data_IF_754297058901
#
_entry.id   IF_754297058901
#
_cell.length_a   1.000
_cell.length_b   1.000
_cell.length_c   1.000
_cell.angle_alpha   90.00
_cell.angle_beta   90.00
_cell.angle_gamma   90.00
#
_symmetry.space_group_name_H-M   'P 1'
#
loop_
_entity.id
_entity.type
_entity.pdbx_description
1 polymer ?
#
# COMPACT_ATOMS: atom_id res chain seq x y z
N UNK A 1 -11.28 -14.39 0.03
CA UNK A 1 -9.67 -14.84 -0.83
C UNK A 1 -8.79 -14.09 -0.59
N UNK A 2 -7.43 -14.73 -0.11
CA UNK A 2 -6.21 -14.04 0.07
C UNK A 2 -5.53 -14.13 -1.45
N UNK A 3 -5.20 -12.91 -2.31
CA UNK A 3 -4.82 -12.96 -3.24
C UNK A 3 -3.42 -12.65 -3.40
N UNK A 4 -2.23 -12.93 -2.14
CA UNK A 4 -1.36 -12.97 -2.32
C UNK A 4 -1.07 -14.04 -1.59
N UNK A 5 -1.39 -15.10 -1.46
CA UNK A 5 -1.20 -16.23 -1.36
C UNK A 5 -0.12 -17.15 -1.99
N UNK A 6 -0.67 -17.14 -3.31
CA UNK A 6 0.22 -17.93 -4.17
C UNK A 6 1.54 -17.14 -4.41
N UNK A 7 2.86 -18.43 -4.22
CA UNK A 7 3.94 -17.81 -4.02
C UNK A 7 4.12 -17.23 -5.52
N UNK A 8 3.86 -17.49 -6.82
CA UNK A 8 3.78 -16.19 -7.96
C UNK A 8 3.02 -15.09 -7.92
N UNK A 9 1.82 -14.79 -6.82
CA UNK A 9 1.52 -13.70 -7.05
C UNK A 9 2.61 -12.49 -5.75
N UNK A 10 3.05 -13.29 -4.95
CA UNK A 10 3.79 -12.54 -4.20
C UNK A 10 4.74 -12.34 -4.94
N UNK A 11 5.83 -12.93 -5.47
CA UNK A 11 6.89 -12.98 -6.36
C UNK A 11 6.75 -11.67 -7.60
N UNK A 12 5.91 -11.53 -7.88
CA UNK A 12 5.17 -10.28 -9.01
C UNK A 12 5.19 -9.07 -8.40
N UNK A 13 4.18 -9.29 -7.17
CA UNK A 13 4.60 -8.00 -6.42
C UNK A 13 5.62 -7.49 -5.70
N UNK A 14 6.85 -8.30 -5.48
CA UNK A 14 7.98 -7.37 -5.28
C UNK A 14 9.31 -7.21 -6.43
N UNK A 15 8.57 -7.77 -7.44
CA UNK A 15 9.25 -7.45 -8.56
C UNK A 15 8.57 -5.96 -9.30
N UNK A 16 7.57 -5.90 -9.63
CA UNK A 16 6.37 -4.89 -10.52
C UNK A 16 5.63 -3.66 -9.04
N UNK A 17 6.02 -3.81 -8.21
CA UNK A 17 5.68 -2.73 -7.37
C UNK A 17 7.12 -1.68 -7.25
N UNK A 18 6.45 -0.79 -7.59
CA UNK A 18 6.99 1.07 -8.06
C UNK A 18 7.31 1.50 -5.99
N UNK A 19 8.49 1.99 -6.09
CA UNK A 19 9.33 2.89 -4.83
C UNK A 19 7.69 3.68 -4.31
N UNK A 20 6.75 3.52 -4.28
CA UNK A 20 5.46 4.85 -3.78
C UNK A 20 6.32 5.70 -2.49
N UNK A 21 6.57 4.58 -1.27
CA UNK A 21 6.48 4.91 -0.36
C UNK A 21 7.35 6.58 0.02
N UNK A 22 8.43 6.80 -0.52
CA UNK A 22 9.47 7.74 0.07
C UNK A 22 8.62 9.10 0.23
N UNK A 23 7.77 9.71 -1.25
CA UNK A 23 7.13 10.24 -0.71
C UNK A 23 6.13 10.91 0.11
N UNK A 24 5.68 9.83 0.36
CA UNK A 24 4.45 9.54 1.96
C UNK A 24 5.68 9.36 2.85
N UNK A 25 6.12 8.76 3.15
CA UNK A 25 7.37 9.22 4.06
C UNK A 25 7.40 10.71 4.34
N UNK A 26 7.89 11.04 3.57
CA UNK A 26 8.82 12.52 4.01
C UNK A 26 7.46 13.65 4.00
N UNK A 27 6.51 12.99 3.83
CA UNK A 27 4.75 13.75 4.04
C UNK A 27 4.66 13.80 5.47
N UNK A 28 4.99 12.48 6.14
CA UNK A 28 4.30 12.26 7.38
C UNK A 28 5.01 12.95 8.14
N UNK A 29 6.72 12.65 7.87
CA UNK A 29 7.87 13.72 8.29
C UNK A 29 7.98 14.89 8.95
N UNK A 30 7.01 15.58 7.40
CA UNK A 30 6.97 17.18 7.74
C UNK A 30 5.62 17.57 8.33
N UNK A 31 4.35 16.54 7.84
CA UNK A 31 3.29 16.81 8.82
C UNK A 31 3.72 16.51 10.32
N UNK A 32 4.36 15.54 10.93
CA UNK A 32 4.63 15.26 12.16
C UNK A 32 5.61 16.26 12.80
N UNK A 33 6.43 17.32 12.05
CA UNK A 33 7.55 17.70 12.42
C UNK A 33 8.73 17.21 13.07
N UNK A 34 9.04 15.86 12.40
CA UNK A 34 10.10 15.12 12.92
C UNK A 34 11.40 16.17 12.98
N UNK A 35 11.66 16.31 13.98
CA UNK A 35 13.49 16.89 14.24
C UNK A 35 14.34 16.21 13.77
N UNK A 36 13.90 14.85 15.28
CA UNK A 36 14.62 13.29 15.23
C UNK A 36 13.76 12.23 14.43
N UNK A 37 14.26 10.99 14.40
CA UNK A 37 14.03 9.72 14.26
C UNK A 37 13.15 9.45 15.75
N UNK A 38 11.53 8.71 14.73
CA UNK A 38 11.20 8.29 16.38
C UNK A 38 11.53 6.84 16.79
N UNK A 39 11.40 6.70 17.94
CA UNK A 39 12.00 5.75 18.53
C UNK A 39 11.79 4.01 17.81
N UNK A 40 10.33 3.60 17.53
CA UNK A 40 9.87 2.64 17.13
C UNK A 40 8.46 3.04 16.34
N UNK A 41 8.86 2.16 14.89
CA UNK A 41 7.27 2.73 13.56
C UNK A 41 7.05 1.01 13.80
N UNK A 42 5.48 0.34 13.57
CA UNK A 42 4.90 -0.55 13.08
C UNK A 42 4.47 -0.29 11.56
N UNK A 43 5.02 -1.27 10.79
CA UNK A 43 3.92 -1.33 9.48
C UNK A 43 3.16 -2.75 9.60
N UNK A 44 1.87 -2.32 9.41
CA UNK A 44 0.70 -3.58 9.71
C UNK A 44 0.42 -3.70 8.62
N UNK A 45 0.08 -5.36 7.76
CA UNK A 45 -0.18 -5.64 6.21
C UNK A 45 1.12 -5.14 5.34
N UNK A 46 2.30 -5.21 6.17
CA UNK A 46 3.61 -4.69 5.17
C UNK A 46 3.56 -5.22 3.96
N UNK A 47 3.45 -6.47 3.66
CA UNK A 47 3.33 -7.41 2.16
C UNK A 47 4.72 -7.94 2.43
N UNK A 48 5.74 -7.42 1.45
CA UNK A 48 7.46 -7.19 0.72
C UNK A 48 7.49 -6.30 1.37
N UNK A 49 7.61 -5.26 2.73
CA UNK A 49 8.07 -4.50 3.18
C UNK A 49 8.82 -3.17 2.50
N UNK A 50 8.03 -2.88 1.07
CA UNK A 50 8.05 -1.66 0.81
C UNK A 50 7.97 -0.23 1.42
N UNK A 51 6.91 -0.57 2.11
CA UNK A 51 6.39 0.48 2.98
C UNK A 51 6.76 0.47 4.32
N UNK A 52 7.48 -0.48 4.90
CA UNK A 52 8.03 -1.01 6.42
C UNK A 52 10.07 -0.59 6.07
N UNK A 53 10.06 -0.84 4.27
CA UNK A 53 11.69 -0.04 4.44
C UNK A 53 12.06 1.52 4.16
N UNK A 54 10.95 1.93 3.79
CA UNK A 54 10.83 3.39 3.92
C UNK A 54 10.49 4.17 5.22
N UNK A 55 10.20 3.54 6.29
CA UNK A 55 9.90 3.96 7.62
C UNK A 55 11.33 3.86 8.46
N UNK A 56 12.42 3.57 7.80
CA UNK A 56 13.80 3.30 8.25
C UNK A 56 13.87 4.91 8.06
N UNK A 57 13.59 6.13 7.51
CA UNK A 57 13.97 7.50 7.15
C UNK A 57 13.55 7.99 8.20
N UNK A 58 12.16 7.68 9.14
CA UNK A 58 11.79 8.51 10.44
C UNK A 58 11.75 7.45 11.65
N UNK A 59 12.40 6.85 11.97
CA UNK A 59 12.05 5.70 12.84
C UNK A 59 13.92 5.09 13.07
N UNK A 60 13.60 4.48 14.25
CA UNK A 60 15.18 4.51 14.56
C UNK A 60 15.88 2.27 14.79
N UNK A 61 14.19 1.98 15.29
CA UNK A 61 13.66 0.71 15.05
C UNK A 61 11.97 0.68 14.42
N UNK A 62 12.32 -0.48 13.42
CA UNK A 62 11.14 -0.39 12.26
C UNK A 62 10.97 -1.97 12.34
N UNK A 63 9.68 -1.88 12.85
CA UNK A 63 8.73 -3.59 12.76
C UNK A 63 7.95 -3.61 11.43
N UNK A 64 7.58 -4.76 10.87
CA UNK A 64 6.74 -4.83 9.70
C UNK A 64 6.21 -6.25 10.30
N UNK A 65 4.32 -6.57 9.92
CA UNK A 65 3.93 -7.73 10.10
C UNK A 65 3.07 -7.53 9.27
N UNK A 66 2.79 -8.86 8.64
CA UNK A 66 1.59 -9.25 7.60
C UNK A 66 1.31 -11.26 8.04
N UNK A 67 -0.21 -10.80 7.40
CA UNK A 67 -0.73 -12.31 7.63
C UNK A 67 -0.11 -13.57 6.78
N UNK A 68 0.63 -12.76 5.50
CA UNK A 68 0.78 -13.93 4.47
C UNK A 68 2.33 -14.04 4.53
N UNK A 69 3.09 -15.33 4.75
CA UNK A 69 4.08 -15.96 5.19
C UNK A 69 4.86 -15.76 3.71
N UNK A 70 4.09 -15.55 2.43
CA UNK A 70 5.08 -16.03 1.36
C UNK A 70 5.26 -14.48 1.03
N UNK A 71 4.50 -13.50 1.35
CA UNK A 71 4.92 -11.75 1.25
C UNK A 71 6.26 -11.49 2.24
N UNK A 72 6.35 -12.11 3.31
CA UNK A 72 6.84 -11.54 3.99
C UNK A 72 8.85 -12.48 4.38
N UNK A 73 8.73 -13.43 3.41
CA UNK A 73 9.52 -14.39 2.75
C UNK A 73 10.29 -13.24 1.75
N UNK A 74 9.66 -12.68 1.33
CA UNK A 74 10.56 -11.86 0.22
C UNK A 74 10.52 -10.45 0.48
N UNK A 75 10.35 -10.27 1.59
CA UNK A 75 10.44 -8.55 2.62
C UNK A 75 11.51 -8.17 2.05
N UNK A 76 11.31 -6.78 2.33
CA UNK A 76 12.63 -6.17 1.69
C UNK A 76 13.45 -5.44 3.15
N UNK A 77 14.81 -5.61 3.04
CA UNK A 77 15.58 -4.93 4.62
C UNK A 77 15.47 -5.73 5.64
N UNK A 78 15.49 -7.29 5.44
CA UNK A 78 15.11 -8.00 6.30
C UNK A 78 16.59 -7.93 7.73
N UNK A 79 17.73 -7.25 7.36
CA UNK A 79 18.91 -7.10 7.97
C UNK A 79 18.75 -5.70 9.19
N UNK A 80 17.73 -4.71 8.80
CA UNK A 80 17.53 -3.71 9.45
C UNK A 80 16.02 -3.45 10.29
N UNK A 81 15.15 -4.70 9.78
CA UNK A 81 13.45 -4.79 10.15
C UNK A 81 13.42 -6.16 10.43
N UNK A 82 12.11 -5.68 11.49
CA UNK A 82 12.09 -6.90 12.24
C UNK A 82 10.75 -7.41 11.77
N UNK A 83 10.34 -8.60 11.32
CA UNK A 83 9.59 -9.02 10.67
C UNK A 83 8.68 -10.48 11.22
N UNK A 84 7.23 -9.80 11.38
CA UNK A 84 6.56 -11.17 12.13
C UNK A 84 5.27 -11.31 11.46
N UNK A 85 5.06 -12.34 11.37
CA UNK A 85 3.45 -13.06 10.73
C UNK A 85 2.40 -12.71 11.80
N UNK A 86 1.57 -11.85 11.39
CA UNK A 86 0.68 -11.44 12.43
C UNK A 86 -0.79 -10.95 11.64
N UNK A 87 -2.01 -11.54 12.17
CA UNK A 87 -3.25 -10.39 11.97
C UNK A 87 -3.04 -9.00 12.44
N UNK A 88 -3.86 -8.11 11.62
CA UNK A 88 -3.93 -6.85 12.25
C UNK A 88 -4.65 -6.62 12.84
N UNK A 89 -5.75 -7.69 13.52
CA UNK A 89 -6.55 -7.40 14.86
C UNK A 89 -5.51 -7.55 16.46
N UNK A 90 -4.42 -8.86 15.88
CA UNK A 90 -3.83 -9.25 17.09
C UNK A 90 -2.19 -9.37 16.55
N UNK A 91 -1.69 -8.53 17.21
CA UNK A 91 0.35 -8.62 17.64
C UNK A 91 1.04 -9.12 18.30
N UNK A 92 1.89 -9.48 17.99
CA UNK A 92 2.72 -9.88 19.03
C UNK A 92 3.76 -8.85 19.34
N UNK A 93 2.89 -7.97 19.85
CA UNK A 93 4.06 -7.12 21.05
C UNK A 93 3.11 -6.49 22.39
N UNK A 94 3.73 -6.07 23.01
CA UNK A 94 3.41 -5.14 24.47
C UNK A 94 2.81 -4.18 24.13
N UNK A 95 1.79 -3.63 25.28
CA UNK A 95 0.92 -2.84 25.14
C UNK A 95 2.18 -1.50 24.98
N UNK A 96 1.45 -0.06 24.13
CA UNK A 96 2.19 1.00 24.37
C UNK A 96 3.60 1.41 24.37
N UNK A 97 4.08 0.29 22.63
CA UNK A 97 5.24 0.41 22.10
C UNK A 97 6.15 1.19 21.17
N UNK A 98 4.64 1.86 20.65
CA UNK A 98 5.14 2.28 19.20
C UNK A 98 4.99 3.83 19.12
N UNK A 99 5.22 4.15 18.82
CA UNK A 99 5.63 5.89 18.71
C UNK A 99 4.61 6.13 17.16
N UNK A 100 4.58 5.15 16.40
CA UNK A 100 4.32 5.36 15.07
C UNK A 100 3.64 3.93 14.74
N UNK A 101 2.04 3.95 14.20
CA UNK A 101 1.77 2.61 13.40
C UNK A 101 1.23 2.93 12.03
N UNK A 102 1.69 2.30 10.63
CA UNK A 102 1.31 2.30 9.83
C UNK A 102 0.54 1.23 9.27
N UNK A 103 -0.75 1.45 8.12
CA UNK A 103 -1.09 0.61 7.33
C UNK A 103 -1.06 1.19 5.78
N UNK A 104 -0.26 0.66 4.82
CA UNK A 104 -0.26 0.72 3.34
C UNK A 104 -1.14 0.07 2.86
N UNK A 105 -2.21 0.84 2.00
CA UNK A 105 -2.94 0.14 0.74
C UNK A 105 -3.54 -1.39 1.25
N UNK A 106 -3.88 -1.82 3.14
CA UNK A 106 -3.97 -2.80 3.44
C UNK A 106 -5.23 -2.65 4.46
N UNK A 107 -6.00 -1.59 5.30
CA UNK A 107 -6.98 -0.90 5.96
C UNK A 107 -8.24 -1.87 5.57
N UNK A 108 -8.31 -2.16 3.98
CA UNK A 108 -9.77 -2.54 3.48
C UNK A 108 -9.61 -4.28 3.75
N UNK A 109 -9.20 -4.97 4.40
CA UNK A 109 -8.66 -6.39 4.45
C UNK A 109 -9.44 -6.33 5.53
N UNK A 110 -9.11 -5.58 7.14
CA UNK A 110 -9.09 -6.10 8.19
C UNK A 110 -10.77 -5.92 8.85
N UNK A 111 -11.28 -6.41 9.71
CA UNK A 111 -11.74 -5.96 11.00
C UNK A 111 -11.68 -4.72 11.78
N UNK A 112 -11.87 -3.49 11.33
CA UNK A 112 -11.76 -2.38 11.53
C UNK A 112 -11.71 -2.24 13.07
N UNK A 113 -13.29 -2.73 13.98
CA UNK A 113 -13.23 -2.58 14.83
C UNK A 113 -12.03 -3.23 15.92
N UNK A 114 -11.90 -4.46 15.71
CA UNK A 114 -11.08 -5.02 16.25
C UNK A 114 -9.30 -4.63 15.97
N UNK A 115 -9.39 -4.30 14.89
CA UNK A 115 -8.07 -3.62 14.20
C UNK A 115 -7.97 -2.14 15.13
N UNK A 116 -8.47 -1.26 15.59
CA UNK A 116 -8.57 0.19 15.96
C UNK A 116 -8.11 -0.33 17.59
N UNK A 117 -9.06 -1.00 18.36
CA UNK A 117 -8.61 -1.53 19.61
C UNK A 117 -7.07 -2.28 19.77
N UNK A 118 -6.45 -2.90 18.68
CA UNK A 118 -5.31 -3.57 18.89
C UNK A 118 -4.33 -1.94 18.18
N UNK A 119 -4.86 -1.39 17.48
CA UNK A 119 -4.22 0.12 17.24
C UNK A 119 -3.60 0.75 18.48
N UNK A 120 -4.62 1.14 19.27
CA UNK A 120 -4.97 1.44 20.66
C UNK A 120 -4.09 1.16 21.17
N UNK A 121 -4.31 -0.63 21.60
CA UNK A 121 -3.22 -0.99 22.64
C UNK A 121 -1.52 -0.93 22.58
N UNK A 122 -1.21 -1.03 20.93
CA UNK A 122 0.43 -0.98 20.38
C UNK A 122 0.64 0.73 20.65
N UNK A 123 0.07 1.65 20.35
CA UNK A 123 0.68 2.94 20.07
C UNK A 123 0.82 3.23 21.51
N UNK A 124 1.46 4.40 21.65
CA UNK A 124 2.16 4.89 23.05
C UNK A 124 0.66 5.98 23.39
N UNK A 125 0.32 7.05 24.46
CA UNK A 125 -0.64 7.90 24.47
C UNK A 125 0.00 9.35 23.60
N UNK A 126 -0.68 9.69 22.68
CA UNK A 126 -0.81 11.24 21.82
C UNK A 126 -0.06 10.37 20.75
N UNK A 127 0.83 8.88 20.76
CA UNK A 127 0.94 8.80 19.07
C UNK A 127 0.18 8.56 17.62
N UNK A 128 0.66 8.35 17.11
CA UNK A 128 0.29 8.32 15.27
C UNK A 128 -0.19 7.02 15.12
N UNK A 129 -1.17 6.84 14.81
CA UNK A 129 -1.47 5.65 12.96
C UNK A 129 -2.17 6.53 12.10
N UNK A 130 -1.11 5.89 10.91
CA UNK A 130 -1.07 6.76 9.66
C UNK A 130 -1.45 5.84 8.74
N UNK A 131 -3.31 6.11 8.17
CA UNK A 131 -3.57 5.01 7.00
C UNK A 131 -3.01 6.15 5.73
N UNK A 132 -2.63 5.53 4.63
CA UNK A 132 -2.21 6.02 2.91
C UNK A 132 -2.31 4.68 2.16
N UNK A 133 -2.60 5.40 1.09
CA UNK A 133 -2.75 4.62 0.21
C UNK A 133 -2.36 5.34 -1.23
N UNK A 134 -1.74 4.64 -1.77
CA UNK A 134 -0.82 5.32 -3.32
C UNK A 134 -2.52 4.37 -4.14
N UNK A 135 -3.10 4.96 -4.71
CA UNK A 135 -4.12 4.42 -6.00
C UNK A 135 -4.05 5.13 -7.38
N UNK A 136 -4.03 3.93 -8.28
CA UNK A 136 -3.83 4.13 -9.59
C UNK A 136 -4.89 4.97 -10.36
N UNK A 137 -4.80 6.12 -10.50
CA UNK A 137 -5.72 7.49 -10.94
C UNK A 137 -5.50 7.45 -12.76
N UNK A 138 -4.83 6.78 -13.60
CA UNK A 138 -4.12 6.34 -15.12
C UNK A 138 -4.54 8.07 -15.50
N UNK A 139 -3.45 8.66 -14.92
CA UNK A 139 -2.82 10.19 -14.98
C UNK A 139 -1.92 10.09 -15.89
N UNK A 140 -1.11 10.19 -17.03
CA UNK A 140 0.06 10.26 -17.43
C UNK A 140 -0.15 11.27 -18.11
N UNK A 141 0.84 12.54 -17.54
CA UNK A 141 0.34 14.25 -18.03
C UNK A 141 0.68 14.27 -19.77
N UNK A 142 0.42 14.42 -20.37
CA UNK A 142 0.60 15.00 -22.13
C UNK A 142 -0.44 14.03 -22.54
N UNK A 143 -1.04 12.78 -22.18
CA UNK A 143 -1.50 11.45 -22.67
C UNK A 143 -2.62 11.19 -22.36
N UNK A 144 -4.20 12.15 -22.81
CA UNK A 144 -5.51 12.39 -22.09
C UNK A 144 -6.35 10.67 -22.53
N UNK A 145 -5.52 9.99 -23.80
CA UNK A 145 -6.08 8.35 -23.98
C UNK A 145 -5.61 7.77 -23.06
N UNK A 146 -4.55 7.60 -22.13
CA UNK A 146 -4.14 6.65 -21.34
C UNK A 146 -5.16 6.80 -20.35
N UNK A 147 -5.62 7.89 -19.91
CA UNK A 147 -6.66 7.96 -18.82
C UNK A 147 -7.87 7.71 -19.19
N UNK A 148 -8.53 7.73 -20.65
CA UNK A 148 -9.81 6.79 -21.30
C UNK A 148 -9.68 5.33 -21.50
N UNK A 149 -8.20 4.79 -21.66
CA UNK A 149 -7.78 3.71 -21.78
C UNK A 149 -8.44 2.62 -20.35
N UNK A 150 -7.80 3.32 -19.13
CA UNK A 150 -7.86 2.45 -18.12
C UNK A 150 -9.21 1.82 -18.04
N UNK A 151 -9.94 2.74 -17.85
CA UNK A 151 -11.80 2.46 -17.37
C UNK A 151 -12.39 1.45 -18.63
N UNK A 152 -11.80 2.13 -20.40
CA UNK A 152 -12.35 1.62 -21.26
C UNK A 152 -11.65 0.31 -21.65
N UNK A 153 -10.94 0.25 -21.40
CA UNK A 153 -10.08 -1.24 -22.01
C UNK A 153 -9.73 -2.21 -20.33
N UNK A 154 -9.05 -1.54 -19.57
CA UNK A 154 -7.86 -2.32 -19.07
C UNK A 154 -9.05 -2.75 -17.88
N UNK A 155 -9.79 -1.92 -17.34
CA UNK A 155 -10.78 -2.30 -15.77
C UNK A 155 -12.04 -2.89 -16.70
N UNK A 156 -12.42 -2.61 -17.80
CA UNK A 156 -13.91 -4.04 -18.51
C UNK A 156 -13.18 -4.95 -19.04
N UNK A 157 -12.02 -5.03 -19.47
CA UNK A 157 -11.66 -6.12 -19.35
C UNK A 157 -10.94 -7.07 -17.95
N UNK A 158 -10.98 -6.47 -16.86
CA UNK A 158 -10.08 -7.18 -15.66
C UNK A 158 -11.18 -6.44 -14.74
N UNK A 159 -12.24 -6.58 -14.55
CA UNK A 159 -12.69 -5.94 -13.39
C UNK A 159 -12.39 -6.17 -11.98
N UNK A 160 -12.23 -4.91 -11.33
CA UNK A 160 -11.47 -5.28 -9.88
C UNK A 160 -12.42 -5.95 -8.86
N UNK A 161 -11.79 -6.78 -8.25
CA UNK A 161 -12.64 -7.66 -6.97
C UNK A 161 -13.57 -6.44 -6.22
N UNK A 162 -14.40 -6.72 -5.46
CA UNK A 162 -14.85 -6.21 -4.46
C UNK A 162 -14.21 -5.80 -3.07
N UNK A 163 -14.42 -4.49 -2.69
CA UNK A 163 -13.58 -4.07 -1.65
C UNK A 163 -14.53 -3.68 -0.23
N UNK A 164 -13.92 -4.32 0.93
CA UNK A 164 -14.73 -3.71 2.23
C UNK A 164 -14.27 -2.22 2.27
N UNK A 165 -14.91 -1.17 1.94
CA UNK A 165 -14.70 -0.09 2.23
C UNK A 165 -15.83 0.45 3.03
N UNK A 166 -16.64 0.05 3.53
CA UNK A 166 -17.56 0.19 4.58
C UNK A 166 -17.92 1.19 5.82
N UNK A 167 -16.58 1.27 6.29
CA UNK A 167 -16.35 1.95 7.72
C UNK A 167 -15.91 3.26 7.22
N UNK A 168 -16.75 3.81 8.47
CA UNK A 168 -16.71 5.93 8.16
C UNK A 168 -15.97 6.08 8.88
N UNK A 169 -15.00 6.36 8.11
CA UNK A 169 -13.41 7.46 9.27
C UNK A 169 -13.89 8.68 9.77
N UNK A 170 -14.90 9.21 10.58
CA UNK A 170 -15.47 10.10 11.41
C UNK A 170 -15.09 10.25 12.38
N UNK A 171 -14.82 11.01 13.19
CA UNK A 171 -14.20 11.50 14.44
C UNK A 171 -15.32 11.05 15.48
N UNK A 172 -16.70 10.70 15.58
CA UNK A 172 -17.47 9.82 15.98
C UNK A 172 -17.32 8.59 16.37
N UNK A 173 -16.69 7.90 14.96
CA UNK A 173 -16.87 6.65 15.29
C UNK A 173 -15.80 6.71 15.97
N UNK A 174 -14.49 6.85 15.49
CA UNK A 174 -12.79 7.33 15.90
C UNK A 174 -12.90 7.44 17.48
N UNK A 175 -13.73 8.13 17.99
CA UNK A 175 -14.06 9.19 19.52
C UNK A 175 -14.40 7.61 20.25
N UNK A 176 -15.34 6.73 20.20
CA UNK A 176 -15.48 5.10 20.67
C UNK A 176 -14.23 4.15 20.85
N UNK A 177 -13.29 4.41 19.88
CA UNK A 177 -11.91 3.79 19.71
C UNK A 177 -11.08 4.94 20.77
N UNK A 178 -11.20 5.95 21.26
CA UNK A 178 -10.20 6.34 21.76
C UNK A 178 -8.81 7.05 20.66
N UNK A 179 -9.26 7.59 19.79
CA UNK A 179 -8.88 8.18 19.11
C UNK A 179 -9.63 9.17 18.18
N UNK A 180 -8.87 10.09 17.73
CA UNK A 180 -8.77 11.41 16.68
C UNK A 180 -8.62 11.22 15.45
N UNK A 181 -9.02 11.80 14.55
CA UNK A 181 -8.78 11.80 13.13
C UNK A 181 -8.60 13.63 13.06
N UNK A 182 -7.22 13.82 12.83
CA UNK A 182 -6.82 15.04 13.16
C UNK A 182 -6.84 15.76 11.52
N UNK A 183 -6.82 14.86 10.55
CA UNK A 183 -6.73 15.62 9.02
C UNK A 183 -6.07 14.21 7.97
N UNK A 184 -7.28 14.69 7.21
CA UNK A 184 -7.16 13.68 6.24
C UNK A 184 -6.81 14.75 5.11
N UNK A 185 -5.36 14.36 4.08
CA UNK A 185 -5.00 14.87 2.67
C UNK A 185 -4.44 14.19 1.61
N UNK A 186 -5.34 14.83 0.16
CA UNK A 186 -4.77 13.94 -0.81
C UNK A 186 -3.55 14.79 -1.85
N UNK A 187 -2.88 14.22 -2.15
CA UNK A 187 -2.18 14.39 -2.98
C UNK A 187 -1.71 13.57 -4.55
N UNK A 188 -0.90 14.00 -5.40
CA UNK A 188 -0.29 13.26 -6.54
C UNK A 188 0.97 12.78 -6.33
N UNK A 189 1.01 11.71 -6.46
CA UNK A 189 2.54 10.89 -6.32
C UNK A 189 3.16 10.39 -7.92
N UNK A 190 3.47 11.28 -8.48
CA UNK A 190 4.19 10.89 -9.71
C UNK A 190 5.15 9.77 -9.57
N UNK A 191 5.03 8.60 -10.46
CA UNK A 191 6.23 7.53 -10.52
C UNK A 191 6.65 7.43 -11.78
N UNK A 192 7.49 7.14 -12.27
CA UNK A 192 8.06 6.63 -13.52
C UNK A 192 8.10 5.57 -14.27
N UNK A 193 8.08 4.94 -15.34
CA UNK A 193 7.38 3.87 -15.96
C UNK A 193 8.32 3.52 -17.23
N UNK A 194 8.96 2.95 -17.55
CA UNK A 194 8.82 2.49 -18.67
C UNK A 194 7.54 1.16 -18.83
N UNK A 195 7.35 1.20 -20.69
CA UNK A 195 6.53 0.14 -21.07
C UNK A 195 6.45 -1.59 -20.09
N UNK A 196 7.66 -1.97 -19.94
CA UNK A 196 7.74 -3.32 -19.37
C UNK A 196 7.56 -2.91 -17.73
N UNK A 197 7.80 -1.89 -16.71
CA UNK A 197 7.47 -1.71 -15.88
C UNK A 197 6.34 -1.42 -15.60
N UNK A 198 5.53 -0.53 -16.31
CA UNK A 198 4.03 -0.38 -16.05
C UNK A 198 3.42 -1.92 -16.70
N UNK A 199 3.90 -2.28 -17.61
CA UNK A 199 2.85 -4.04 -17.38
C UNK A 199 3.04 -4.95 -16.38
N UNK A 200 4.60 -5.11 -16.20
CA UNK A 200 4.53 -5.60 -14.69
C UNK A 200 4.15 -4.96 -13.38
N UNK A 201 3.62 -3.69 -13.22
CA UNK A 201 2.97 -3.01 -12.12
C UNK A 201 1.46 -3.75 -12.25
N UNK A 202 0.79 -3.94 -13.82
CA UNK A 202 -0.31 -4.38 -13.71
C UNK A 202 -0.37 -5.87 -13.34
N UNK A 203 0.39 -6.37 -14.00
CA UNK A 203 0.72 -7.86 -13.60
C UNK A 203 0.29 -8.00 -11.83
N UNK A 204 0.52 -6.95 -10.65
CA UNK A 204 0.52 -7.36 -9.39
C UNK A 204 -0.77 -6.87 -9.06
N UNK A 205 -1.79 -6.03 -9.92
CA UNK A 205 -3.14 -5.81 -9.05
C UNK A 205 -4.40 -7.03 -9.15
N UNK A 206 -4.88 -6.73 -7.50
CA UNK A 206 -5.71 -7.78 -7.26
C UNK A 206 -6.45 -8.28 -8.50
N UNK A 207 -7.42 -7.73 -9.46
CA UNK A 207 -8.14 -7.65 -11.04
C UNK A 207 -7.52 -8.81 -11.51
N UNK A 208 -6.08 -8.64 -11.98
CA UNK A 208 -5.54 -9.56 -12.91
C UNK A 208 -4.79 -10.73 -11.68
N UNK A 209 -4.63 -10.75 -10.85
CA UNK A 209 -4.17 -11.77 -9.41
C UNK A 209 -5.87 -12.74 -9.48
N UNK A 210 -6.96 -12.16 -9.37
CA UNK A 210 -8.19 -12.98 -9.51
C UNK A 210 -8.45 -13.30 -10.49
N UNK A 211 -8.34 -13.16 -11.79
CA UNK A 211 -8.65 -13.74 -13.24
C UNK A 211 -7.81 -14.99 -13.42
N UNK A 212 -6.20 -14.45 -12.70
CA UNK A 212 -5.36 -15.76 -13.11
C UNK A 212 -5.70 -17.02 -12.18
N UNK A 213 -5.90 -17.04 -11.30
CA UNK A 213 -6.64 -17.67 -9.85
C UNK A 213 -7.75 -18.23 -10.05
N UNK A 214 -8.48 -17.97 -10.61
CA UNK A 214 -9.66 -18.39 -10.87
C UNK A 214 -10.11 -19.15 -12.72
N UNK A 215 -8.27 -19.02 -13.30
CA UNK A 215 -8.00 -19.97 -14.92
C UNK A 215 -8.96 -19.16 -15.76
N UNK A 216 -8.93 -17.61 -15.73
CA UNK A 216 -9.97 -17.03 -16.73
C UNK A 216 -8.86 -16.57 -17.58
N UNK A 217 -7.41 -16.27 -17.54
CA UNK A 217 -6.46 -16.10 -18.16
C UNK A 217 -5.22 -16.68 -17.60
N UNK A 218 -4.19 -16.42 -18.52
CA UNK A 218 -2.51 -16.69 -17.76
C UNK A 218 -2.14 -15.35 -17.53
N UNK A 219 -0.89 -15.28 -16.77
CA UNK A 219 0.06 -14.08 -17.11
C UNK A 219 0.53 -13.74 -17.89
N UNK A 220 1.20 -15.62 -19.07
CA UNK A 220 1.51 -15.09 -19.97
C UNK A 220 0.63 -13.96 -21.01
N UNK A 221 -0.91 -14.48 -21.31
CA UNK A 221 -1.91 -13.52 -22.29
C UNK A 221 -1.89 -12.10 -21.57
N UNK A 222 -1.54 -12.16 -20.28
CA UNK A 222 -1.96 -10.96 -19.68
C UNK A 222 -0.93 -9.71 -20.02
N UNK A 223 0.57 -10.65 -20.18
CA UNK A 223 1.45 -9.64 -20.37
C UNK A 223 1.41 -9.66 -21.86
N UNK A 224 1.17 -10.00 -22.66
CA UNK A 224 1.09 -9.98 -24.08
C UNK A 224 -0.13 -8.91 -24.51
N UNK A 225 -1.02 -8.95 -23.88
CA UNK A 225 -2.30 -8.38 -23.99
C UNK A 225 -1.93 -6.59 -23.55
N UNK A 226 -1.06 -6.83 -22.19
CA UNK A 226 -0.59 -5.16 -21.68
C UNK A 226 0.83 -5.00 -22.37
N UNK A 227 1.38 -5.40 -23.33
CA UNK A 227 2.80 -5.23 -24.60
C UNK A 227 1.93 -4.16 -25.44
N UNK A 228 1.41 -5.37 -25.80
CA UNK A 228 0.15 -4.33 -27.32
C UNK A 228 -0.27 -3.25 -26.93
N UNK A 229 -1.37 -3.03 -25.47
CA UNK A 229 -1.48 -1.85 -25.76
C UNK A 229 -1.23 -0.73 -25.01
N UNK A 230 -0.25 -1.44 -24.10
CA UNK A 230 0.34 0.12 -23.95
C UNK A 230 1.59 0.26 -24.73
N UNK A 231 2.03 -0.03 -26.17
CA UNK A 231 2.69 0.24 -26.91
C UNK A 231 1.68 1.76 -28.04
N UNK A 232 0.70 1.76 -27.19
CA UNK A 232 -0.48 2.88 -27.82
C UNK A 232 0.14 4.24 -26.68
N UNK A 233 1.17 4.19 -25.57
CA UNK A 233 1.30 4.74 -25.37
C UNK A 233 2.65 5.60 -25.13
N UNK A 234 3.74 4.27 -25.22
CA UNK A 234 4.70 4.78 -25.36
C UNK A 234 5.75 4.46 -26.41
N UNK A 235 6.68 4.49 -26.82
CA UNK A 235 6.94 5.17 -28.69
C UNK A 235 8.13 4.41 -28.78
N UNK A 236 8.76 3.68 -27.65
CA UNK A 236 9.97 2.66 -27.51
C UNK A 236 10.02 2.29 -26.13
N UNK A 237 10.04 0.99 -26.00
CA UNK A 237 10.26 -0.09 -24.84
C UNK A 237 11.08 0.90 -23.21
N UNK A 238 12.23 1.82 -23.78
CA UNK A 238 13.49 2.25 -22.68
C UNK A 238 12.88 3.40 -22.85
N UNK A 239 11.91 4.24 -23.28
CA UNK A 239 10.94 5.37 -22.89
C UNK A 239 10.37 5.69 -21.18
N UNK A 240 10.60 6.25 -20.89
CA UNK A 240 10.19 6.31 -19.83
C UNK A 240 9.22 7.80 -19.35
N UNK A 241 8.13 7.39 -18.60
CA UNK A 241 6.77 8.18 -18.64
C UNK A 241 6.36 8.34 -17.26
N UNK A 242 5.98 9.86 -16.96
CA UNK A 242 5.53 9.63 -15.61
C UNK A 242 4.18 9.91 -15.35
N UNK A 243 3.75 8.64 -14.58
CA UNK A 243 2.00 8.20 -14.16
C UNK A 243 2.02 9.01 -12.75
N UNK A 244 1.16 10.19 -12.72
CA UNK A 244 0.32 10.13 -11.62
C UNK A 244 -0.33 9.14 -10.70
N UNK A 245 -0.14 9.05 -9.30
CA UNK A 245 -1.00 8.22 -8.46
C UNK A 245 -1.82 9.21 -7.47
N UNK A 246 -2.69 8.87 -7.61
CA UNK A 246 -3.93 9.41 -6.13
C UNK A 246 -3.14 8.86 -4.92
N UNK A 247 -3.45 9.85 -3.86
CA UNK A 247 -2.25 9.90 -2.52
C UNK A 247 -3.56 10.21 -2.07
N UNK A 248 -3.85 9.15 -0.82
CA UNK A 248 -4.92 9.86 0.51
C UNK A 248 -3.82 9.45 1.65
N UNK A 249 -4.14 9.64 2.79
CA UNK A 249 -3.90 10.01 3.58
C UNK A 249 -4.44 10.31 5.21
N UNK A 250 -4.52 9.92 6.40
CA UNK A 250 -5.10 10.29 7.38
C UNK A 250 -4.27 9.95 8.66
N UNK A 251 -3.90 11.20 9.02
CA UNK A 251 -3.53 11.51 10.51
C UNK A 251 -4.69 11.14 11.66
N UNK A 252 -4.48 10.43 12.10
CA UNK A 252 -5.22 9.84 13.23
C UNK A 252 -4.59 9.58 14.72
N UNK A 253 -4.55 10.34 15.85
CA UNK A 253 -4.17 10.22 17.57
C UNK A 253 -4.54 9.62 18.02
N UNK A 254 -3.57 8.60 19.05
CA UNK A 254 -4.33 7.67 19.74
C UNK A 254 -4.59 9.44 21.22
N UNK A 255 -5.82 8.91 21.29
CA UNK A 255 -6.53 9.79 22.51
C UNK A 255 -5.67 8.92 23.89
N UNK A 256 -5.90 10.30 25.31
CA UNK A 256 -5.69 9.27 26.17
C UNK A 256 -6.62 8.02 27.38
#
# INVERSE_FOLDING_TARGET
MNYFEPKTAAERYAKGRPAFHSNTIRHIKEYLQLDKKLDKALDIACGTGLSTRALLEIANSVYGTDSSPEMLNLAAGKDKIKYSIANAEQQPFPDSSFDLVTVSSGVHWFDIDRFLGEAHRLLKSQSWLVLYENHFIAEMPGNEQFKEWFPGSYIKKYPSPPRNNNYDWTNENLQTKHFRLVTEEKFKNPITFNKKQLALYFTTQSNIISAVEKGETTYEEVEEWLDRELSLFFDHDEVEQAINYGNWIKFIQRMN
#
